data_IF_273523932540
#
_entry.id   IF_273523932540
#
_cell.length_a   1.000
_cell.length_b   1.000
_cell.length_c   1.000
_cell.angle_alpha   90.00
_cell.angle_beta   90.00
_cell.angle_gamma   90.00
#
_symmetry.space_group_name_H-M   'P 1'
#
loop_
_entity.id
_entity.type
_entity.pdbx_description
1 polymer ?
#
# COMPACT_ATOMS: atom_id res chain seq x y z
N UNK A 1 0.92 -12.73 21.67
CA UNK A 1 1.95 -12.68 22.62
C UNK A 1 3.03 -10.84 22.71
N UNK A 2 2.16 -10.83 23.55
CA UNK A 2 2.13 -9.09 23.66
C UNK A 2 3.87 -8.88 23.37
N UNK A 3 4.01 -8.13 22.72
CA UNK A 3 5.47 -7.30 22.97
C UNK A 3 5.59 -6.08 23.94
N UNK A 4 5.95 -6.77 24.82
CA UNK A 4 6.62 -5.85 26.03
C UNK A 4 7.70 -4.88 25.69
N UNK A 5 7.11 -3.45 25.30
CA UNK A 5 8.53 -2.24 25.15
C UNK A 5 8.95 -2.38 26.42
N UNK A 6 9.96 -1.85 26.48
CA UNK A 6 10.87 -1.87 27.58
C UNK A 6 10.47 -1.25 28.26
N UNK A 7 10.90 -1.41 29.61
CA UNK A 7 10.06 -0.37 30.77
C UNK A 7 10.27 0.71 31.01
N UNK A 8 11.28 1.57 29.85
CA UNK A 8 11.32 3.35 29.75
C UNK A 8 10.27 3.90 29.38
N UNK A 9 9.50 2.79 28.28
CA UNK A 9 8.46 3.79 27.61
C UNK A 9 7.40 3.64 29.06
N UNK A 10 6.89 2.88 29.96
CA UNK A 10 5.85 2.53 30.71
C UNK A 10 6.31 3.86 31.71
N UNK A 11 7.26 4.41 32.51
CA UNK A 11 7.47 5.38 33.03
C UNK A 11 7.67 6.70 32.46
N UNK A 12 7.22 6.76 31.15
CA UNK A 12 7.06 8.04 30.36
C UNK A 12 5.38 8.21 30.40
N UNK A 13 4.46 7.38 30.44
CA UNK A 13 3.41 7.50 30.15
C UNK A 13 2.44 6.85 31.50
N UNK A 14 2.94 7.64 32.63
CA UNK A 14 2.07 6.98 33.88
C UNK A 14 0.76 7.58 33.81
N UNK A 15 -0.17 6.81 34.41
CA UNK A 15 -1.66 7.02 34.20
C UNK A 15 -1.63 7.95 35.44
N UNK A 16 -1.98 9.26 35.14
CA UNK A 16 -2.46 10.10 36.50
C UNK A 16 -4.40 9.83 36.71
N UNK A 17 -4.44 10.85 37.66
CA UNK A 17 -6.12 11.34 38.23
C UNK A 17 -6.58 11.75 37.07
N UNK A 18 -8.03 11.35 36.83
CA UNK A 18 -8.60 11.98 35.53
C UNK A 18 -8.38 11.30 34.40
N UNK A 19 -7.17 10.70 34.17
CA UNK A 19 -6.77 9.83 32.66
C UNK A 19 -8.31 8.89 32.30
N UNK A 20 -8.77 9.17 31.02
CA UNK A 20 -8.87 8.21 30.52
C UNK A 20 -8.45 7.08 29.74
N UNK A 21 -8.93 6.00 29.76
CA UNK A 21 -8.18 4.48 29.32
C UNK A 21 -8.62 3.67 28.29
N UNK A 22 -8.50 3.86 27.07
CA UNK A 22 -9.42 3.25 26.10
C UNK A 22 -8.63 1.86 26.05
N UNK A 23 -9.17 0.81 25.61
CA UNK A 23 -8.85 -0.60 25.51
C UNK A 23 -9.62 -1.27 24.57
N UNK A 24 -8.24 -1.68 23.21
CA UNK A 24 -9.05 -2.67 22.03
C UNK A 24 -8.56 -4.00 22.71
N UNK A 25 -9.52 -5.05 22.01
CA UNK A 25 -9.28 -6.73 22.05
C UNK A 25 -9.95 -7.21 20.86
N UNK A 26 -9.23 -8.18 20.12
CA UNK A 26 -9.78 -8.76 18.87
C UNK A 26 -8.86 -9.22 18.14
N UNK A 27 -8.64 -10.11 16.81
CA UNK A 27 -7.59 -9.68 15.72
C UNK A 27 -6.88 -8.67 15.57
N UNK A 28 -5.57 -8.42 15.73
CA UNK A 28 -4.56 -7.69 15.60
C UNK A 28 -5.03 -6.27 14.24
N UNK A 29 -5.42 -6.69 13.08
CA UNK A 29 -5.60 -6.08 11.87
C UNK A 29 -7.38 -4.98 12.64
N UNK A 30 -8.26 -5.49 13.67
CA UNK A 30 -9.81 -5.06 13.87
C UNK A 30 -9.15 -3.97 14.87
N UNK A 31 -8.21 -4.40 15.48
CA UNK A 31 -7.66 -3.72 16.87
C UNK A 31 -7.08 -2.20 16.64
N UNK A 32 -5.89 -2.40 15.62
CA UNK A 32 -5.32 -1.33 14.90
C UNK A 32 -6.14 -0.69 13.95
N UNK A 33 -7.15 -0.92 13.79
CA UNK A 33 -8.11 0.00 12.70
C UNK A 33 -9.28 1.05 13.56
N UNK A 34 -9.50 0.12 14.81
CA UNK A 34 -10.20 0.68 15.86
C UNK A 34 -9.40 1.31 16.45
N UNK A 35 -8.53 1.46 16.55
CA UNK A 35 -7.67 2.81 17.59
C UNK A 35 -7.44 3.51 16.41
N UNK A 36 -6.76 3.67 15.72
CA UNK A 36 -6.59 4.63 14.51
C UNK A 36 -7.66 5.08 14.87
N UNK A 37 -8.73 4.74 14.39
CA UNK A 37 -9.99 5.52 14.06
C UNK A 37 -10.37 6.37 15.20
N UNK A 38 -9.86 6.12 16.54
CA UNK A 38 -10.41 6.35 17.60
C UNK A 38 -9.38 7.57 18.24
N UNK A 39 -8.22 7.49 17.69
CA UNK A 39 -7.12 8.64 18.08
C UNK A 39 -7.46 9.79 17.28
N UNK A 40 -7.85 9.36 15.87
CA UNK A 40 -7.89 10.45 14.88
C UNK A 40 -8.93 11.33 15.26
N UNK A 41 -10.09 10.13 15.91
CA UNK A 41 -11.14 11.09 16.08
C UNK A 41 -11.21 12.42 17.31
N UNK A 42 -11.06 11.25 18.67
CA UNK A 42 -10.01 11.89 19.73
C UNK A 42 -9.08 13.32 19.37
N UNK A 43 -8.57 13.14 18.38
CA UNK A 43 -7.49 14.43 18.01
C UNK A 43 -8.03 15.38 17.70
N UNK A 44 -8.73 15.15 16.71
CA UNK A 44 -10.29 16.33 15.61
C UNK A 44 -10.87 16.57 16.95
N UNK A 45 -11.51 15.95 17.75
CA UNK A 45 -12.75 16.57 18.54
C UNK A 45 -12.01 17.27 19.93
N UNK A 46 -10.93 16.94 20.53
CA UNK A 46 -10.09 17.80 21.43
C UNK A 46 -9.13 18.56 20.79
N UNK A 47 -9.38 18.88 19.41
CA UNK A 47 -8.07 19.96 18.80
C UNK A 47 -6.85 19.46 19.43
N UNK A 48 -6.02 18.41 19.41
CA UNK A 48 -5.19 17.64 19.88
C UNK A 48 -3.90 17.98 19.16
N UNK A 49 -4.04 18.36 17.90
CA UNK A 49 -3.02 18.87 16.80
C UNK A 49 -2.26 19.94 17.29
N UNK A 50 -0.87 19.69 17.56
CA UNK A 50 -0.37 20.90 17.47
C UNK A 50 0.25 21.69 16.41
N UNK A 51 1.35 20.51 15.65
CA UNK A 51 1.72 20.70 14.37
C UNK A 51 0.97 20.97 13.28
N UNK A 52 1.16 22.48 12.80
CA UNK A 52 0.84 22.59 10.88
C UNK A 52 0.78 21.56 10.49
N UNK A 53 2.60 21.12 10.16
CA UNK A 53 2.49 20.13 9.33
C UNK A 53 3.56 19.03 10.42
N UNK A 54 3.47 17.94 10.04
CA UNK A 54 3.73 16.55 10.76
C UNK A 54 4.23 15.53 10.19
N UNK A 55 5.59 15.87 9.36
CA UNK A 55 5.88 14.72 8.28
C UNK A 55 6.48 13.35 9.20
N UNK A 56 5.71 12.14 8.70
CA UNK A 56 6.86 11.12 8.79
C UNK A 56 6.70 10.16 8.02
N UNK A 57 7.99 9.14 7.90
CA UNK A 57 8.21 8.04 7.31
C UNK A 57 7.82 6.86 8.10
N UNK A 58 7.00 5.75 7.02
CA UNK A 58 6.60 4.40 7.56
C UNK A 58 7.29 3.75 6.56
N UNK A 59 8.39 2.94 7.74
CA UNK A 59 8.96 2.09 7.37
C UNK A 59 9.11 0.20 7.79
N UNK A 60 9.43 -0.67 6.63
CA UNK A 60 9.50 -2.06 7.28
C UNK A 60 8.57 -2.61 7.36
N UNK A 61 7.77 -2.26 6.39
CA UNK A 61 6.82 -3.67 5.75
C UNK A 61 6.95 -4.44 5.27
N UNK A 62 5.41 -5.48 6.10
CA UNK A 62 5.76 -6.87 5.48
C UNK A 62 6.07 -6.74 4.56
N UNK A 63 6.91 -8.22 3.58
CA UNK A 63 6.51 -7.94 2.43
C UNK A 63 5.61 -8.69 2.00
N UNK A 64 4.77 -9.54 2.60
CA UNK A 64 3.84 -10.42 1.77
C UNK A 64 2.77 -10.33 2.91
N UNK A 65 1.35 -10.36 2.44
CA UNK A 65 0.02 -10.58 3.21
C UNK A 65 -0.66 -11.89 2.77
N UNK A 66 -1.37 -12.36 3.80
CA UNK A 66 -2.34 -13.73 3.53
C UNK A 66 -3.56 -13.04 2.79
N UNK A 67 -3.82 -13.65 1.85
CA UNK A 67 -5.45 -13.02 0.92
C UNK A 67 -6.72 -14.27 1.74
N UNK A 68 -7.78 -13.89 1.25
CA UNK A 68 -8.73 -14.91 2.02
C UNK A 68 -8.55 -16.50 1.74
N UNK A 69 -7.63 -16.80 0.98
CA UNK A 69 -7.78 -18.01 0.47
C UNK A 69 -6.80 -18.80 1.27
N UNK A 70 -5.91 -18.11 2.23
CA UNK A 70 -4.54 -18.41 2.28
C UNK A 70 -3.58 -18.48 2.19
N UNK A 71 -3.36 -17.77 0.67
CA UNK A 71 -2.24 -17.72 -0.40
C UNK A 71 -1.57 -16.17 0.47
N UNK A 72 -0.19 -16.11 0.18
CA UNK A 72 0.59 -15.19 0.15
C UNK A 72 0.23 -14.25 -0.76
N UNK A 73 0.31 -12.78 -0.60
CA UNK A 73 0.63 -12.05 -1.74
C UNK A 73 1.41 -11.13 -1.32
N UNK A 74 1.99 -9.87 -2.25
CA UNK A 74 2.76 -9.41 -2.24
C UNK A 74 1.84 -7.98 -1.53
N UNK A 75 2.55 -7.55 -0.51
CA UNK A 75 1.78 -6.13 -0.14
C UNK A 75 1.91 -5.36 -0.89
N UNK A 76 2.79 -5.08 -1.03
CA UNK A 76 2.85 -3.72 -2.55
C UNK A 76 2.49 -4.52 -3.87
N UNK A 77 4.19 -4.85 -4.25
CA UNK A 77 4.35 -5.54 -5.80
C UNK A 77 5.55 -6.50 -5.48
N UNK A 78 5.47 -7.44 -5.97
CA UNK A 78 6.62 -8.62 -6.13
C UNK A 78 7.92 -8.09 -6.94
N UNK A 79 8.38 -6.57 -7.25
CA UNK A 79 10.13 -5.81 -7.23
C UNK A 79 10.13 -5.80 -6.14
N UNK A 80 9.21 -5.73 -5.49
CA UNK A 80 10.04 -4.99 -3.78
C UNK A 80 11.44 -5.87 -2.86
N UNK A 81 12.37 -5.09 -3.01
CA UNK A 81 13.42 -5.65 -2.20
C UNK A 81 13.02 -6.11 -1.18
N UNK A 82 13.36 -7.76 -0.72
CA UNK A 82 13.10 -8.22 0.89
C UNK A 82 14.60 -7.47 1.90
N UNK A 83 14.58 -7.77 3.13
CA UNK A 83 15.60 -7.56 3.98
C UNK A 83 16.15 -8.68 4.47
N UNK A 84 16.07 -9.51 3.83
CA UNK A 84 16.42 -10.63 4.34
C UNK A 84 17.25 -11.49 2.82
N UNK A 85 17.93 -12.85 2.99
CA UNK A 85 18.67 -13.54 1.76
C UNK A 85 17.31 -14.39 1.70
N UNK A 86 17.51 -14.62 0.30
CA UNK A 86 16.49 -15.94 -0.28
C UNK A 86 16.59 -17.01 0.78
N UNK A 87 17.84 -17.70 1.44
CA UNK A 87 17.33 -18.68 2.11
C UNK A 87 16.36 -18.20 3.82
N UNK A 88 16.87 -17.37 3.60
CA UNK A 88 15.96 -16.61 4.70
C UNK A 88 14.79 -16.75 4.70
N UNK A 89 13.98 -15.67 3.56
CA UNK A 89 12.47 -15.78 2.98
C UNK A 89 12.14 -16.89 2.83
N UNK A 90 12.62 -17.72 1.91
CA UNK A 90 12.04 -19.60 1.99
C UNK A 90 11.55 -19.85 3.45
N UNK A 91 12.09 -19.55 4.23
CA UNK A 91 12.43 -20.52 6.17
C UNK A 91 10.75 -19.59 6.29
N UNK A 92 10.82 -18.15 6.16
CA UNK A 92 9.78 -17.77 6.81
C UNK A 92 9.77 -16.33 6.32
N UNK A 93 8.41 -16.69 5.01
CA UNK A 93 7.79 -15.52 4.29
C UNK A 93 7.05 -14.64 4.93
N UNK A 94 6.07 -15.39 5.67
CA UNK A 94 5.17 -14.63 6.75
C UNK A 94 5.94 -13.45 7.42
N UNK A 95 7.18 -13.53 8.15
CA UNK A 95 7.29 -12.43 8.90
C UNK A 95 8.63 -11.77 8.15
N UNK A 96 8.73 -11.68 7.01
CA UNK A 96 9.80 -10.79 5.91
C UNK A 96 9.55 -9.66 6.01
N UNK A 97 10.31 -8.93 6.28
CA UNK A 97 9.88 -7.50 5.81
C UNK A 97 10.81 -7.34 4.60
N UNK A 98 10.14 -5.74 4.01
CA UNK A 98 10.72 -5.16 2.91
C UNK A 98 11.48 -3.95 3.14
N UNK A 99 12.19 -3.64 1.57
CA UNK A 99 12.56 -1.90 1.72
C UNK A 99 11.20 -1.40 1.06
N UNK A 100 10.05 -1.44 1.46
CA UNK A 100 9.27 -0.25 1.80
C UNK A 100 9.17 0.63 2.04
N UNK A 101 8.78 1.71 1.68
CA UNK A 101 8.75 3.12 2.68
C UNK A 101 7.63 3.94 1.94
N UNK A 102 6.73 4.70 3.02
CA UNK A 102 5.70 5.46 2.89
C UNK A 102 6.40 6.90 3.43
N UNK A 103 6.09 8.18 2.91
CA UNK A 103 5.71 9.51 3.81
C UNK A 103 4.42 9.79 3.62
N UNK A 104 4.29 9.82 5.18
CA UNK A 104 3.08 10.10 5.88
C UNK A 104 3.31 11.80 6.12
N UNK A 105 2.05 12.36 5.70
CA UNK A 105 2.00 14.16 6.09
C UNK A 105 0.73 13.98 6.84
N UNK A 106 0.78 14.73 7.89
CA UNK A 106 -0.91 15.26 8.84
C UNK A 106 -1.62 13.62 8.89
N UNK A 107 -1.29 12.60 8.81
CA UNK A 107 -1.88 11.37 8.63
C UNK A 107 -2.18 10.93 7.31
N UNK A 108 -1.78 11.53 6.38
CA UNK A 108 -1.99 11.29 4.87
C UNK A 108 -0.52 10.33 3.89
N UNK A 109 -0.80 9.56 3.75
CA UNK A 109 0.47 9.20 2.83
C UNK A 109 0.04 9.89 1.50
N UNK A 110 1.10 10.67 1.39
CA UNK A 110 1.50 11.85 0.28
C UNK A 110 2.25 10.79 -0.80
N UNK A 111 2.74 9.78 -0.35
CA UNK A 111 4.30 9.41 -1.09
C UNK A 111 4.50 8.05 -1.07
N UNK A 112 5.20 7.17 -1.93
CA UNK A 112 5.64 5.38 -1.44
C UNK A 112 6.30 5.00 -2.20
N UNK A 113 7.13 4.15 -1.69
CA UNK A 113 8.03 3.47 -2.73
C UNK A 113 8.72 2.26 -2.19
N UNK A 114 9.40 2.03 -2.63
CA UNK A 114 10.80 0.49 -2.40
C UNK A 114 12.15 1.03 -3.35
N UNK A 115 13.18 0.27 -2.50
CA UNK A 115 14.28 -0.70 -3.02
C UNK A 115 13.42 -1.08 -4.10
N UNK A 116 14.50 -2.14 -5.18
CA UNK A 116 13.64 -3.04 -5.82
C UNK A 116 14.70 -4.07 -6.27
N UNK A 117 14.07 -5.34 -6.36
CA UNK A 117 15.22 -6.18 -6.41
C UNK A 117 16.19 -6.10 -7.76
N UNK A 118 16.92 -6.35 -7.78
CA UNK A 118 18.24 -6.05 -8.97
C UNK A 118 18.75 -7.69 -9.06
N UNK A 119 18.53 -8.52 -8.36
CA UNK A 119 19.05 -9.77 -8.23
C UNK A 119 18.41 -11.04 -9.12
N UNK A 120 18.69 -11.39 -9.84
CA UNK A 120 17.84 -12.60 -10.76
C UNK A 120 17.15 -13.33 -10.00
N UNK A 121 18.01 -14.25 -9.02
CA UNK A 121 17.76 -15.05 -8.42
C UNK A 121 17.07 -15.13 -7.26
N UNK A 122 17.06 -13.65 -6.43
CA UNK A 122 16.57 -13.11 -5.85
C UNK A 122 14.82 -13.38 -6.06
N UNK A 123 14.53 -13.00 -7.38
CA UNK A 123 13.09 -12.39 -8.32
C UNK A 123 12.76 -13.59 -8.46
N UNK A 124 13.31 -14.92 -8.84
CA UNK A 124 12.47 -16.34 -9.24
C UNK A 124 11.96 -16.71 -7.96
N UNK A 125 12.62 -16.37 -6.50
CA UNK A 125 12.63 -16.90 -4.94
C UNK A 125 11.65 -16.07 -5.00
N UNK A 126 10.94 -14.95 -5.13
CA UNK A 126 10.10 -14.39 -4.90
C UNK A 126 8.69 -14.93 -5.64
N UNK A 127 9.15 -15.54 -6.95
CA UNK A 127 8.05 -15.93 -7.83
C UNK A 127 7.38 -16.94 -7.46
N UNK A 128 8.18 -18.07 -6.92
CA UNK A 128 8.16 -18.99 -6.51
C UNK A 128 7.37 -19.13 -4.85
N UNK A 129 7.51 -18.33 -4.07
CA UNK A 129 6.75 -18.25 -2.76
C UNK A 129 5.60 -17.58 -3.47
N UNK A 130 5.37 -16.72 -4.25
CA UNK A 130 4.03 -16.15 -4.52
C UNK A 130 3.24 -17.67 -5.77
N UNK A 131 3.99 -18.93 -6.12
CA UNK A 131 3.19 -19.96 -6.87
C UNK A 131 2.93 -19.39 -8.20
N UNK A 132 4.25 -18.04 -8.86
CA UNK A 132 3.83 -17.83 -9.95
C UNK A 132 4.89 -18.77 -10.65
N UNK A 133 4.46 -19.22 -11.74
CA UNK A 133 5.32 -20.47 -12.86
C UNK A 133 6.06 -19.70 -13.52
N UNK A 134 7.10 -20.56 -14.11
CA UNK A 134 8.35 -20.04 -14.42
C UNK A 134 7.60 -19.65 -16.62
N UNK A 135 6.80 -20.06 -16.76
CA UNK A 135 6.27 -20.25 -18.04
C UNK A 135 4.81 -18.61 -17.89
N UNK A 136 4.34 -18.33 -16.35
CA UNK A 136 3.76 -17.01 -16.39
C UNK A 136 4.46 -16.01 -15.84
N UNK A 137 5.72 -16.37 -15.83
CA UNK A 137 6.63 -15.08 -15.26
C UNK A 137 7.50 -14.42 -16.20
N UNK A 138 7.50 -15.14 -17.13
CA UNK A 138 8.14 -14.99 -18.58
C UNK A 138 7.06 -14.31 -19.30
N UNK A 139 5.82 -14.95 -19.52
CA UNK A 139 4.70 -14.39 -20.14
C UNK A 139 4.32 -12.84 -19.85
N UNK A 140 4.31 -12.35 -18.34
CA UNK A 140 4.48 -11.63 -18.09
C UNK A 140 5.00 -10.42 -17.73
N UNK A 141 6.60 -11.27 -17.09
CA UNK A 141 7.40 -10.07 -16.54
C UNK A 141 8.95 -10.83 -17.39
N UNK A 142 8.86 -11.50 -18.80
CA UNK A 142 9.65 -11.78 -19.42
C UNK A 142 10.97 -10.75 -19.77
N UNK A 143 10.39 -9.63 -20.63
CA UNK A 143 11.04 -8.52 -20.37
C UNK A 143 12.34 -7.85 -19.60
N UNK A 144 11.60 -7.86 -18.09
CA UNK A 144 12.09 -7.53 -17.32
C UNK A 144 12.87 -8.04 -16.54
N UNK A 145 12.79 -9.80 -16.15
CA UNK A 145 13.83 -10.68 -16.04
C UNK A 145 15.20 -10.63 -17.56
N UNK A 146 14.99 -10.76 -18.43
CA UNK A 146 15.50 -10.27 -19.16
C UNK A 146 16.64 -9.18 -18.96
N UNK A 147 15.47 -7.93 -18.75
CA UNK A 147 16.89 -6.98 -18.10
C UNK A 147 17.82 -7.35 -16.94
N UNK A 148 17.22 -7.57 -16.10
CA UNK A 148 17.87 -8.42 -14.80
C UNK A 148 19.00 -8.82 -14.81
N UNK A 149 19.21 -10.09 -16.07
CA UNK A 149 20.30 -10.81 -16.27
C UNK A 149 20.75 -10.02 -17.31
N UNK A 150 21.12 -9.52 -17.26
CA UNK A 150 21.92 -8.56 -18.49
C UNK A 150 22.89 -7.26 -17.14
N UNK A 151 23.07 -7.68 -16.11
CA UNK A 151 23.06 -6.53 -15.08
C UNK A 151 22.45 -5.57 -15.14
N UNK A 152 21.44 -5.72 -13.78
CA UNK A 152 21.11 -4.39 -12.67
C UNK A 152 21.75 -4.11 -12.15
N UNK A 153 21.88 -2.45 -11.88
CA UNK A 153 22.15 -1.87 -10.46
C UNK A 153 21.35 -1.58 -9.25
N UNK A 154 21.72 -2.24 -8.06
CA UNK A 154 20.97 -1.69 -7.14
C UNK A 154 20.01 0.18 -7.78
N UNK A 155 18.72 -0.13 -7.58
CA UNK A 155 17.48 1.18 -7.76
C UNK A 155 16.51 0.73 -7.06
N UNK A 156 15.77 2.22 -6.70
CA UNK A 156 14.76 2.04 -5.98
C UNK A 156 13.98 3.35 -6.53
N UNK A 157 12.96 3.93 -5.95
CA UNK A 157 12.17 5.06 -6.40
C UNK A 157 10.97 5.32 -5.62
N UNK A 158 10.56 6.82 -5.79
CA UNK A 158 9.13 7.53 -4.36
C UNK A 158 8.37 7.56 -5.46
N UNK A 159 7.38 7.49 -6.11
CA UNK A 159 6.35 8.32 -6.38
C UNK A 159 5.60 8.89 -5.41
N UNK A 160 4.99 10.40 -5.77
CA UNK A 160 4.41 11.31 -4.87
C UNK A 160 2.88 11.89 -5.59
N UNK A 161 1.93 11.37 -4.73
CA UNK A 161 0.22 12.02 -4.96
C UNK A 161 0.18 13.19 -4.61
N UNK A 162 0.34 13.99 -5.98
CA UNK A 162 -0.03 15.34 -6.45
C UNK A 162 -1.02 16.04 -5.63
N UNK A 163 -2.67 15.62 -5.88
CA UNK A 163 -3.74 15.30 -5.69
C UNK A 163 -3.36 15.95 -4.02
N UNK A 164 -3.09 14.46 -3.39
CA UNK A 164 -3.42 14.61 -1.73
C UNK A 164 -2.33 15.98 -1.51
N UNK A 165 -0.98 16.01 -1.86
CA UNK A 165 -0.16 17.34 -1.67
C UNK A 165 -0.78 18.38 -1.55
N UNK A 166 -1.39 18.86 -3.04
CA UNK A 166 -2.40 19.90 -3.63
C UNK A 166 -3.75 20.07 -2.10
N UNK A 167 -4.56 19.11 -2.02
CA UNK A 167 -5.65 18.98 -0.80
C UNK A 167 -4.60 19.23 0.74
N UNK A 168 -3.92 18.74 1.28
CA UNK A 168 -2.99 19.37 2.44
C UNK A 168 -2.61 20.80 2.17
N UNK A 169 -2.71 21.35 1.19
CA UNK A 169 -1.55 22.75 1.07
C UNK A 169 -2.97 23.63 0.89
N UNK A 170 -3.76 23.34 0.24
CA UNK A 170 -5.02 23.71 0.32
C UNK A 170 -6.17 23.98 1.87
N UNK A 171 -5.57 22.94 2.30
CA UNK A 171 -6.55 22.79 3.30
C UNK A 171 -7.75 22.49 3.19
N UNK A 172 -8.26 21.25 2.43
CA UNK A 172 -9.42 21.11 2.13
C UNK A 172 -9.06 19.64 2.75
N UNK A 173 -10.50 18.69 2.88
CA UNK A 173 -10.90 17.40 3.77
C UNK A 173 -10.84 16.48 2.81
N UNK A 174 -11.24 16.89 1.67
CA UNK A 174 -11.81 16.12 0.14
C UNK A 174 -11.24 16.48 -1.18
N UNK A 175 -10.30 15.03 -1.35
CA UNK A 175 -9.82 15.28 -2.54
C UNK A 175 -10.08 15.47 -4.17
N UNK A 176 -11.52 15.39 -4.30
CA UNK A 176 -12.52 15.92 -5.31
C UNK A 176 -12.55 17.17 -5.39
N UNK A 177 -12.49 18.28 -4.67
CA UNK A 177 -11.99 19.56 -4.73
C UNK A 177 -10.96 20.44 -5.35
N UNK A 178 -9.77 19.23 -5.54
CA UNK A 178 -8.70 19.63 -5.77
C UNK A 178 -8.45 19.07 -7.68
N UNK A 179 -9.12 17.95 -7.65
CA UNK A 179 -8.94 17.39 -8.89
C UNK A 179 -10.12 17.63 -9.86
N UNK A 180 -9.72 18.24 -11.24
CA UNK A 180 -10.35 19.18 -12.42
C UNK A 180 -11.91 18.08 -12.82
N UNK A 181 -11.59 16.58 -12.89
CA UNK A 181 -12.96 16.29 -12.86
C UNK A 181 -12.86 14.67 -12.32
N UNK A 182 -13.14 15.13 -11.40
CA UNK A 182 -13.58 14.03 -10.26
C UNK A 182 -14.45 13.45 -10.63
N UNK A 183 -14.64 11.48 -10.71
CA UNK A 183 -15.04 10.32 -10.87
C UNK A 183 -16.19 10.42 -9.53
N UNK A 184 -17.62 10.30 -9.79
CA UNK A 184 -18.43 9.73 -9.00
C UNK A 184 -17.84 8.55 -8.17
N UNK A 185 -18.69 7.80 -7.14
CA UNK A 185 -18.32 6.66 -6.26
C UNK A 185 -18.82 5.57 -7.26
N UNK A 186 -19.76 5.43 -8.43
CA UNK A 186 -19.72 4.52 -9.43
C UNK A 186 -18.73 4.88 -10.25
N UNK A 187 -17.26 5.43 -10.66
CA UNK A 187 -16.77 5.68 -11.35
C UNK A 187 -16.99 6.91 -12.76
N UNK A 188 -18.17 7.01 -12.74
CA UNK A 188 -18.48 7.72 -13.74
C UNK A 188 -17.84 8.78 -14.04
N UNK A 189 -17.51 9.70 -15.25
CA UNK A 189 -17.34 10.84 -15.69
C UNK A 189 -18.28 11.85 -15.76
N UNK A 190 -18.66 12.66 -15.03
CA UNK A 190 -19.73 13.77 -15.63
C UNK A 190 -19.66 14.85 -16.67
N UNK A 191 -18.10 14.58 -17.25
CA UNK A 191 -18.03 15.64 -17.92
C UNK A 191 -18.06 14.67 -19.16
N UNK A 192 -17.45 13.96 -19.72
CA UNK A 192 -17.72 12.73 -20.50
C UNK A 192 -18.72 11.58 -21.33
N UNK A 193 -19.89 11.44 -19.90
CA UNK A 193 -20.71 10.60 -19.58
C UNK A 193 -20.57 8.94 -19.44
N UNK A 194 -18.78 8.87 -19.15
CA UNK A 194 -18.27 7.48 -19.55
C UNK A 194 -18.64 6.85 -17.83
N UNK A 195 -18.48 5.59 -18.42
CA UNK A 195 -18.60 4.62 -18.85
C UNK A 195 -19.64 5.19 -20.16
N UNK A 196 -19.64 4.54 -21.44
CA UNK A 196 -20.68 4.52 -22.42
C UNK A 196 -20.71 3.54 -23.09
N UNK A 197 -21.53 3.50 -24.05
CA UNK A 197 -21.33 2.18 -25.05
C UNK A 197 -20.28 2.33 -26.09
N UNK A 198 -19.76 1.65 -26.50
CA UNK A 198 -18.47 0.91 -27.60
C UNK A 198 -19.62 0.73 -29.09
N UNK A 199 -19.14 1.48 -30.42
CA UNK A 199 -19.27 1.17 -31.54
C UNK A 199 -18.84 -0.15 -31.92
N UNK A 200 -19.97 -1.00 -32.57
CA UNK A 200 -19.46 -2.47 -32.96
C UNK A 200 -18.76 -2.51 -33.98
N UNK A 201 -18.04 -1.55 -34.67
CA UNK A 201 -16.74 -1.34 -35.48
C UNK A 201 -15.84 -1.48 -34.68
N UNK A 202 -15.45 -0.46 -34.12
CA UNK A 202 -14.33 -0.65 -32.88
C UNK A 202 -13.85 -2.09 -32.17
N UNK A 203 -15.39 -2.66 -31.56
CA UNK A 203 -15.10 -3.71 -31.42
C UNK A 203 -14.66 -4.91 -32.33
N UNK A 204 -15.28 -5.34 -33.33
CA UNK A 204 -14.41 -5.63 -34.67
C UNK A 204 -13.37 -5.91 -34.67
N UNK A 205 -13.02 -4.01 -35.05
CA UNK A 205 -11.50 -3.68 -35.56
C UNK A 205 -10.19 -4.60 -34.15
N UNK A 206 -10.74 -4.83 -32.91
CA UNK A 206 -10.16 -4.87 -31.64
C UNK A 206 -10.49 -6.38 -31.44
N UNK A 207 -11.08 -7.35 -32.13
CA UNK A 207 -11.74 -9.00 -32.13
C UNK A 207 -11.92 -9.15 -30.99
N UNK A 208 -12.95 -8.22 -30.10
CA UNK A 208 -13.42 -8.48 -28.98
C UNK A 208 -15.17 -8.23 -29.03
N UNK A 209 -15.38 -9.01 -27.98
CA UNK A 209 -17.34 -8.60 -27.91
C UNK A 209 -17.29 -8.65 -26.55
N UNK A 210 -18.56 -7.85 -26.73
CA UNK A 210 -19.06 -6.96 -24.85
C UNK A 210 -20.07 -8.48 -24.65
N UNK A 211 -19.56 -9.03 -23.14
CA UNK A 211 -20.48 -10.14 -22.99
C UNK A 211 -21.79 -9.50 -22.05
N UNK A 212 -21.74 -7.88 -21.89
CA UNK A 212 -22.83 -7.27 -21.60
C UNK A 212 -24.04 -7.33 -22.39
N UNK A 213 -25.45 -8.29 -22.19
CA UNK A 213 -26.32 -8.27 -22.60
C UNK A 213 -27.60 -6.51 -22.54
N UNK A 214 -27.38 -5.70 -23.78
CA UNK A 214 -28.61 -4.97 -23.49
C UNK A 214 -30.23 -5.68 -22.95
N UNK A 215 -30.31 -4.94 -21.69
CA UNK A 215 -31.48 -5.42 -21.61
C UNK A 215 -33.05 -5.27 -21.95
#
# INVERSE_FOLDING_TARGET
TSVSRGLGDVYKRQIQTDDLIFFGAGSESIVNLSMSSLIKKLGEDLSLYTEKWAPCWIVNFPMFETNSDGDLTPLHHPFTLPKCSSKEIKNDPENTTAYAYDVVLNGYEIGGGSLRIYDKSMQETIFEILKISKEEADKKFGFLLKALSSGCPPHGGIAFGLDRIVMLVTNTNNIRDVIAFPKTQSAACLLTDAPSTVEKAQLDELKIESTHKED
#
